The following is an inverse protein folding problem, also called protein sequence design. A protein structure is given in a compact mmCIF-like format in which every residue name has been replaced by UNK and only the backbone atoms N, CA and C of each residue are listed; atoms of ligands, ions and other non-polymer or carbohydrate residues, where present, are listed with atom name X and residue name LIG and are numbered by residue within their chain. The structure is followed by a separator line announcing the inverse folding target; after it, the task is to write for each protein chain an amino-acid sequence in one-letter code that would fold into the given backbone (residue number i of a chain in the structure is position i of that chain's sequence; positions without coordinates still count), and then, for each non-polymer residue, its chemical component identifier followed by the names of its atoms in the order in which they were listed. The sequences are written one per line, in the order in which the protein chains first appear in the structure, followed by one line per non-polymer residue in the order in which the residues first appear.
data_IF_824901449047
#
_entry.id   IF_824901449047
#
_cell.length_a   1.000
_cell.length_b   1.000
_cell.length_c   1.000
_cell.angle_alpha   90.00
_cell.angle_beta   90.00
_cell.angle_gamma   90.00
#
_symmetry.space_group_name_H-M   'P 1'
#
loop_
_entity.id
_entity.type
_entity.pdbx_description
1 polymer ?
#
# COMPACT_ATOMS: atom_id res chain seq x y z
N UNK A 1 -12.28 -36.02 50.05
CA UNK A 1 -13.01 -35.38 48.61
C UNK A 1 -13.86 -34.68 49.01
N UNK A 2 -13.88 -33.31 48.46
CA UNK A 2 -14.76 -32.59 48.51
C UNK A 2 -14.62 -32.53 47.28
N UNK A 3 -15.81 -31.45 46.26
CA UNK A 3 -16.40 -31.45 44.94
C UNK A 3 -16.63 -29.76 45.40
N UNK A 4 -16.07 -29.25 44.26
CA UNK A 4 -15.94 -27.88 43.78
C UNK A 4 -17.68 -27.34 43.04
N UNK A 5 -18.17 -26.32 43.54
CA UNK A 5 -19.76 -25.98 43.10
C UNK A 5 -19.42 -25.25 41.63
N UNK A 6 -20.05 -25.51 40.66
CA UNK A 6 -20.36 -24.87 39.34
C UNK A 6 -21.07 -23.49 39.25
N UNK A 7 -20.39 -22.92 38.04
CA UNK A 7 -20.99 -21.36 38.57
C UNK A 7 -22.71 -21.61 37.76
N UNK A 8 -23.46 -20.31 38.47
CA UNK A 8 -24.96 -20.51 37.60
C UNK A 8 -24.98 -19.88 36.72
N UNK A 9 -25.80 -20.24 35.80
CA UNK A 9 -26.00 -19.99 34.25
C UNK A 9 -27.22 -19.30 34.06
N UNK A 10 -27.58 -18.14 33.66
CA UNK A 10 -29.11 -17.87 33.64
C UNK A 10 -29.21 -16.80 32.49
N UNK A 11 -29.53 -16.85 31.44
CA UNK A 11 -29.83 -15.87 30.41
C UNK A 11 -31.33 -15.58 30.17
N UNK A 12 -31.90 -14.89 30.16
CA UNK A 12 -33.32 -14.62 29.57
C UNK A 12 -33.84 -14.35 28.59
N UNK A 13 -35.00 -14.85 28.17
CA UNK A 13 -35.22 -14.76 26.69
C UNK A 13 -35.72 -13.77 26.06
N UNK A 14 -35.58 -12.85 25.27
CA UNK A 14 -35.73 -11.93 24.36
C UNK A 14 -36.68 -12.50 23.73
N UNK A 15 -38.14 -11.52 23.75
CA UNK A 15 -39.12 -11.65 23.54
C UNK A 15 -39.59 -10.93 21.74
N UNK A 16 -40.04 -11.88 20.76
CA UNK A 16 -41.11 -11.03 19.66
C UNK A 16 -41.88 -10.23 19.87
N UNK A 17 -41.63 -8.93 18.97
CA UNK A 17 -42.25 -8.18 18.54
C UNK A 17 -42.10 -8.01 16.84
N UNK A 18 -42.81 -8.50 15.95
CA UNK A 18 -43.16 -8.54 14.87
C UNK A 18 -44.04 -6.78 14.61
N UNK A 19 -43.81 -6.11 13.29
CA UNK A 19 -44.92 -6.07 12.69
C UNK A 19 -44.81 -5.64 11.26
N UNK A 20 -45.42 -6.71 10.96
CA UNK A 20 -46.55 -6.22 9.20
C UNK A 20 -46.44 -4.96 8.88
N UNK A 21 -45.92 -4.66 7.35
CA UNK A 21 -46.43 -4.03 6.40
C UNK A 21 -45.84 -4.29 5.42
N UNK A 22 -47.26 -4.57 4.42
CA UNK A 22 -47.23 -5.19 3.10
C UNK A 22 -46.33 -4.32 1.85
N UNK A 23 -46.26 -4.35 0.65
CA UNK A 23 -45.83 -3.59 -0.14
C UNK A 23 -45.76 -4.44 -1.40
N UNK A 24 -45.38 -4.26 -2.52
CA UNK A 24 -45.52 -5.58 -3.31
C UNK A 24 -44.49 -5.29 -4.59
N UNK A 25 -44.02 -7.05 -4.83
CA UNK A 25 -44.11 -7.30 -6.41
C UNK A 25 -43.10 -6.70 -7.40
N UNK A 26 -41.60 -7.04 -7.66
CA UNK A 26 -40.60 -7.03 -8.36
C UNK A 26 -40.39 -8.35 -8.99
N UNK A 27 -41.10 -8.97 -9.89
CA UNK A 27 -40.33 -10.15 -10.80
C UNK A 27 -39.30 -10.05 -11.28
N UNK A 28 -38.19 -10.87 -11.23
CA UNK A 28 -36.99 -10.66 -11.62
C UNK A 28 -37.01 -11.89 -12.19
N UNK A 29 -37.22 -12.04 -13.54
CA UNK A 29 -36.73 -13.56 -14.30
C UNK A 29 -35.06 -13.84 -14.15
N UNK A 30 -35.32 -15.14 -13.54
CA UNK A 30 -33.99 -15.90 -13.75
C UNK A 30 -33.62 -16.66 -14.99
N UNK A 31 -33.18 -16.11 -15.64
CA UNK A 31 -32.39 -16.47 -17.05
C UNK A 31 -31.35 -17.35 -16.79
N UNK A 32 -31.33 -18.59 -17.24
CA UNK A 32 -31.10 -19.79 -18.19
C UNK A 32 -29.33 -19.60 -17.83
N UNK A 33 -28.57 -20.17 -16.94
CA UNK A 33 -28.04 -21.43 -17.63
C UNK A 33 -27.22 -21.50 -18.94
N UNK A 34 -25.55 -21.36 -18.89
CA UNK A 34 -24.74 -22.00 -20.13
C UNK A 34 -23.61 -22.35 -19.26
N UNK A 35 -23.96 -24.10 -18.95
CA UNK A 35 -22.85 -24.63 -18.10
C UNK A 35 -22.03 -25.26 -19.80
N UNK A 36 -21.01 -24.33 -19.72
CA UNK A 36 -19.65 -25.17 -20.82
C UNK A 36 -19.41 -25.99 -19.81
N UNK A 37 -19.15 -27.45 -20.32
CA UNK A 37 -18.77 -28.76 -19.89
C UNK A 37 -17.01 -28.35 -20.97
N UNK A 38 -16.24 -28.19 -20.38
CA UNK A 38 -15.30 -27.71 -20.71
C UNK A 38 -14.08 -29.60 -20.28
N UNK A 39 -14.34 -30.58 -20.92
CA UNK A 39 -13.60 -31.56 -20.69
C UNK A 39 -12.24 -31.05 -21.20
N UNK A 40 -10.70 -31.54 -19.90
CA UNK A 40 -10.23 -31.75 -19.86
C UNK A 40 -9.60 -32.35 -20.76
N UNK A 41 -8.45 -32.07 -22.24
CA UNK A 41 -7.66 -32.71 -22.93
C UNK A 41 -6.04 -32.24 -22.68
N UNK A 42 -5.75 -33.53 -22.13
CA UNK A 42 -4.70 -33.75 -21.08
C UNK A 42 -3.34 -34.41 -22.29
N UNK A 43 -2.84 -33.60 -23.21
CA UNK A 43 -1.51 -34.35 -23.85
C UNK A 43 -0.57 -33.19 -23.72
N UNK A 44 0.35 -31.88 -23.40
CA UNK A 44 1.59 -31.31 -24.10
C UNK A 44 2.41 -31.71 -23.23
N UNK A 45 4.06 -32.44 -23.40
CA UNK A 45 5.10 -32.25 -22.72
C UNK A 45 5.72 -31.17 -22.71
N UNK A 46 6.05 -30.28 -21.99
CA UNK A 46 6.82 -29.15 -21.90
C UNK A 46 7.86 -29.46 -21.77
N UNK A 47 8.95 -29.94 -22.74
CA UNK A 47 10.43 -29.82 -22.52
C UNK A 47 10.87 -28.44 -21.49
N UNK A 48 10.91 -28.62 -20.47
CA UNK A 48 11.88 -27.82 -19.61
C UNK A 48 13.31 -27.76 -19.62
N UNK A 49 13.41 -27.09 -20.66
CA UNK A 49 15.02 -26.23 -20.49
C UNK A 49 15.17 -25.66 -19.39
N UNK A 50 16.20 -26.40 -18.64
CA UNK A 50 16.91 -25.26 -17.29
C UNK A 50 16.98 -24.25 -17.88
N UNK A 51 16.08 -22.74 -17.02
CA UNK A 51 16.45 -21.78 -17.50
C UNK A 51 18.37 -21.52 -16.64
N UNK A 52 19.12 -21.38 -17.83
CA UNK A 52 20.28 -20.15 -17.63
C UNK A 52 20.46 -19.21 -16.73
N UNK A 53 20.38 -19.34 -15.03
CA UNK A 53 20.80 -17.96 -14.59
C UNK A 53 21.65 -16.67 -15.16
N UNK A 54 20.88 -16.06 -15.65
CA UNK A 54 21.36 -14.79 -16.26
C UNK A 54 22.03 -14.06 -14.79
N UNK A 55 23.47 -13.95 -14.77
CA UNK A 55 23.56 -12.86 -13.71
C UNK A 55 23.69 -11.63 -14.37
N UNK A 56 22.58 -11.23 -14.41
CA UNK A 56 22.37 -9.20 -14.27
C UNK A 56 23.21 -8.85 -13.07
N UNK A 57 24.14 -7.99 -13.59
CA UNK A 57 25.14 -7.07 -12.77
C UNK A 57 23.66 -6.07 -12.06
N UNK A 58 23.30 -6.58 -11.14
CA UNK A 58 23.02 -4.70 -10.30
C UNK A 58 23.46 -3.73 -10.42
N UNK A 59 21.96 -2.93 -11.01
CA UNK A 59 22.38 -1.16 -11.38
C UNK A 59 22.79 -0.81 -10.40
N UNK A 60 23.99 0.27 -10.64
CA UNK A 60 24.78 0.78 -9.51
C UNK A 60 23.36 2.00 -9.55
N UNK A 61 23.05 2.06 -8.12
CA UNK A 61 21.99 3.10 -7.55
C UNK A 61 22.60 4.26 -8.01
N UNK A 62 22.00 4.86 -8.70
CA UNK A 62 22.65 6.49 -9.44
C UNK A 62 21.90 7.58 -8.05
N UNK A 63 22.46 7.46 -6.83
CA UNK A 63 21.88 8.78 -6.25
C UNK A 63 22.50 10.28 -7.05
N UNK A 64 21.40 11.00 -7.84
CA UNK A 64 22.14 12.27 -8.54
C UNK A 64 20.78 12.58 -8.35
N UNK A 65 19.96 14.01 -8.24
CA UNK A 65 20.87 14.98 -7.49
C UNK A 65 19.93 16.04 -6.95
N UNK A 66 20.11 16.46 -5.68
CA UNK A 66 19.34 17.83 -5.00
C UNK A 66 18.86 18.65 -6.61
N UNK A 67 17.86 19.05 -6.69
CA UNK A 67 17.42 20.47 -7.24
C UNK A 67 16.68 21.60 -6.52
N UNK A 68 16.79 22.35 -5.90
CA UNK A 68 16.64 23.32 -5.23
C UNK A 68 15.13 23.81 -6.23
N UNK A 69 13.98 23.58 -5.41
CA UNK A 69 12.79 24.76 -6.14
C UNK A 69 12.46 25.89 -4.66
N UNK A 70 13.38 27.22 -4.61
CA UNK A 70 12.77 27.97 -3.34
C UNK A 70 11.61 28.63 -3.82
N UNK A 71 10.66 28.33 -3.07
CA UNK A 71 9.35 29.25 -3.18
C UNK A 71 9.25 30.49 -2.35
N UNK A 72 9.40 31.50 -3.08
CA UNK A 72 9.71 32.54 -3.04
C UNK A 72 7.81 32.94 -2.01
N UNK A 73 8.23 33.41 -0.64
CA UNK A 73 6.76 34.14 0.10
C UNK A 73 7.21 35.32 0.04
N UNK A 74 5.63 36.64 -0.31
CA UNK A 74 5.82 38.07 -0.18
C UNK A 74 6.29 38.39 1.22
N UNK A 75 7.45 39.53 1.08
CA UNK A 75 7.63 40.28 2.05
C UNK A 75 6.84 41.24 2.46
N UNK A 76 6.27 40.95 4.08
CA UNK A 76 5.28 41.98 4.59
C UNK A 76 6.52 42.52 5.50
N UNK A 77 7.27 43.55 5.02
CA UNK A 77 8.27 44.43 5.94
C UNK A 77 7.40 45.65 7.06
N UNK A 78 8.00 45.18 8.23
CA UNK A 78 7.98 45.79 9.31
C UNK A 78 8.51 45.95 10.38
N UNK A 79 9.71 45.65 10.19
CA UNK A 79 11.34 45.59 11.52
C UNK A 79 11.48 46.92 11.82
N UNK A 80 11.44 47.57 12.63
CA UNK A 80 11.78 48.24 13.97
C UNK A 80 12.78 47.21 14.84
N UNK A 81 14.27 47.95 14.58
CA UNK A 81 15.42 47.73 15.33
C UNK A 81 15.34 48.99 16.30
N UNK A 82 16.08 49.08 17.60
CA UNK A 82 17.42 47.89 17.94
C UNK A 82 17.14 47.99 19.55
N UNK A 83 18.37 47.08 19.84
CA UNK A 83 18.63 47.28 20.91
C UNK A 83 19.10 45.85 21.97
N UNK A 84 20.41 45.76 21.51
CA UNK A 84 21.13 44.87 22.60
C UNK A 84 21.46 45.23 23.81
N UNK A 85 22.13 45.15 25.28
CA UNK A 85 23.02 44.34 25.34
C UNK A 85 23.21 43.54 26.03
N UNK A 86 24.71 42.99 25.98
CA UNK A 86 25.43 41.53 26.47
C UNK A 86 25.34 41.61 28.02
N UNK A 87 25.61 40.00 28.59
CA UNK A 87 26.08 39.82 29.66
C UNK A 87 26.46 38.62 29.64
N UNK A 88 28.02 38.48 29.87
CA UNK A 88 28.63 37.58 30.18
C UNK A 88 28.05 37.47 31.89
N UNK A 89 28.29 35.42 32.07
CA UNK A 89 29.17 35.40 33.76
C UNK A 89 28.58 33.56 33.23
N UNK A 90 29.56 32.80 33.03
CA UNK A 90 30.48 31.94 34.29
C UNK A 90 29.84 30.27 34.45
N UNK A 91 30.71 29.58 34.10
CA UNK A 91 30.04 27.86 34.70
C UNK A 91 29.89 27.39 36.00
N UNK A 92 28.94 26.75 36.13
CA UNK A 92 28.34 26.31 37.47
C UNK A 92 29.00 24.81 37.43
N UNK A 93 29.42 24.45 38.71
CA UNK A 93 29.90 23.06 38.33
C UNK A 93 28.68 21.87 38.85
N UNK A 94 29.63 20.68 38.98
CA UNK A 94 29.32 19.41 39.31
C UNK A 94 27.95 19.02 40.04
N UNK A 95 27.48 18.06 39.37
CA UNK A 95 26.72 17.17 40.33
C UNK A 95 26.36 15.47 39.12
N UNK A 96 27.78 14.80 39.41
CA UNK A 96 27.62 12.78 39.11
C UNK A 96 26.84 12.53 40.56
N UNK A 97 25.48 11.61 40.21
CA UNK A 97 25.20 10.85 41.28
C UNK A 97 25.80 9.28 40.72
N UNK A 98 27.40 8.97 41.73
CA UNK A 98 27.82 8.15 42.27
C UNK A 98 26.55 6.85 42.36
N UNK A 99 26.80 5.62 41.23
CA UNK A 99 25.46 4.88 41.14
C UNK A 99 26.22 3.63 41.85
N UNK A 100 26.33 2.46 42.65
CA UNK A 100 27.25 2.00 43.51
C UNK A 100 27.36 -0.02 42.24
N UNK A 101 28.58 -0.37 42.53
CA UNK A 101 28.66 -1.53 41.92
C UNK A 101 27.99 -3.07 42.37
N UNK A 102 28.29 -3.77 41.63
CA UNK A 102 27.88 -5.39 42.12
C UNK A 102 26.52 -5.96 42.47
N UNK A 103 25.95 -7.09 40.97
CA UNK A 103 25.57 -8.20 40.98
C UNK A 103 26.01 -8.54 39.97
N UNK A 104 27.01 -9.71 40.33
CA UNK A 104 27.08 -10.95 39.23
C UNK A 104 26.11 -11.71 39.08
N UNK A 105 25.24 -12.11 38.12
CA UNK A 105 24.22 -13.09 37.78
C UNK A 105 24.98 -13.85 36.94
N UNK A 106 25.42 -14.93 37.02
CA UNK A 106 26.27 -16.21 36.22
C UNK A 106 25.18 -16.70 35.47
N UNK A 107 24.62 -16.22 34.13
CA UNK A 107 23.99 -16.58 33.22
C UNK A 107 25.07 -18.10 32.42
N UNK A 108 24.22 -19.51 32.75
CA UNK A 108 24.61 -20.15 32.44
C UNK A 108 24.38 -20.58 30.69
N UNK A 109 25.66 -20.32 29.67
CA UNK A 109 25.86 -21.02 28.62
C UNK A 109 25.26 -22.31 28.31
N UNK A 110 23.80 -22.48 27.67
CA UNK A 110 23.41 -23.81 27.39
C UNK A 110 23.78 -24.03 25.84
N UNK A 111 24.57 -24.66 25.68
CA UNK A 111 24.95 -25.20 24.29
C UNK A 111 24.23 -26.42 23.86
N UNK A 112 23.31 -26.28 22.59
CA UNK A 112 22.68 -26.81 22.15
C UNK A 112 22.93 -28.34 21.18
N UNK A 113 23.38 -29.06 21.30
CA UNK A 113 23.44 -30.57 20.76
C UNK A 113 23.52 -30.49 19.14
N UNK A 114 24.73 -30.62 18.63
CA UNK A 114 24.85 -31.20 17.30
C UNK A 114 24.13 -32.48 16.76
N UNK A 115 22.36 -32.23 16.03
CA UNK A 115 21.83 -33.00 15.46
C UNK A 115 22.31 -32.95 13.96
N UNK A 116 23.20 -33.44 13.22
CA UNK A 116 23.60 -33.55 11.66
C UNK A 116 22.76 -34.96 11.40
N UNK A 117 21.75 -35.21 10.50
CA UNK A 117 21.27 -36.44 9.82
C UNK A 117 22.16 -36.55 8.33
N UNK A 118 22.82 -37.48 8.87
CA UNK A 118 23.38 -38.37 7.38
C UNK A 118 23.00 -38.67 6.57
N UNK A 119 24.09 -38.03 5.21
CA UNK A 119 23.68 -38.44 3.87
C UNK A 119 23.38 -39.74 3.51
N UNK A 120 22.56 -39.72 3.12
CA UNK A 120 21.63 -40.96 2.16
C UNK A 120 22.11 -40.96 0.93
N UNK A 121 23.53 -41.90 0.07
CA UNK A 121 23.41 -42.15 -0.63
C UNK A 121 22.44 -42.64 -1.84
N UNK A 122 22.43 -41.75 -2.89
CA UNK A 122 21.24 -41.99 -4.30
C UNK A 122 22.34 -42.59 -4.89
N UNK A 123 21.66 -43.81 -5.03
CA UNK A 123 22.56 -44.45 -6.58
C UNK A 123 22.20 -44.40 -7.83
N UNK A 124 23.39 -44.52 -8.89
CA UNK A 124 23.38 -43.90 -10.28
C UNK A 124 22.43 -45.16 -10.76
N UNK A 125 20.92 -44.58 -11.37
CA UNK A 125 20.54 -45.50 -12.68
C UNK A 125 20.93 -44.79 -13.86
N UNK A 126 21.62 -45.35 -14.69
CA UNK A 126 22.28 -44.70 -16.00
C UNK A 126 21.00 -45.03 -17.04
N UNK A 127 20.76 -43.94 -17.63
CA UNK A 127 19.67 -43.29 -18.40
C UNK A 127 20.14 -43.74 -20.50
N UNK A 128 19.62 -45.19 -20.69
CA UNK A 128 19.50 -45.48 -22.15
C UNK A 128 19.22 -44.58 -23.08
N UNK A 129 20.19 -44.00 -23.50
CA UNK A 129 20.46 -43.35 -24.75
C UNK A 129 19.84 -44.06 -26.17
N UNK A 130 18.40 -43.94 -26.39
CA UNK A 130 17.81 -44.82 -27.88
C UNK A 130 18.26 -43.84 -28.96
N UNK A 131 19.07 -44.39 -30.07
CA UNK A 131 19.28 -43.25 -31.16
C UNK A 131 18.16 -43.94 -32.07
N UNK A 132 17.48 -42.95 -32.56
CA UNK A 132 16.09 -43.13 -33.31
C UNK A 132 17.19 -42.93 -34.68
N UNK A 133 17.11 -43.37 -35.59
CA UNK A 133 17.98 -43.26 -37.36
C UNK A 133 16.87 -42.72 -38.10
N UNK A 134 17.09 -42.29 -39.57
CA UNK A 134 17.55 -42.02 -40.90
C UNK A 134 15.97 -42.50 -40.86
N UNK A 135 15.29 -41.43 -41.83
CA UNK A 135 15.42 -41.75 -42.96
C UNK A 135 14.57 -40.64 -43.79
N UNK A 136 15.52 -40.20 -45.08
CA UNK A 136 15.16 -39.26 -46.14
C UNK A 136 14.11 -39.54 -47.08
N UNK A 137 13.31 -39.07 -47.80
CA UNK A 137 12.65 -39.46 -48.92
C UNK A 137 12.30 -38.25 -49.63
N UNK A 138 13.11 -38.21 -50.88
CA UNK A 138 12.47 -37.23 -52.11
C UNK A 138 11.16 -36.90 -52.63
N UNK A 139 10.80 -36.16 -52.88
CA UNK A 139 10.16 -35.82 -54.14
C UNK A 139 9.18 -36.93 -55.29
N UNK A 140 8.38 -36.55 -56.37
CA UNK A 140 8.24 -35.50 -57.34
C UNK A 140 7.14 -34.59 -57.17
N UNK A 141 7.45 -33.83 -58.06
CA UNK A 141 6.39 -32.90 -58.89
C UNK A 141 5.97 -33.56 -60.10
N UNK A 142 4.42 -32.90 -60.27
CA UNK A 142 3.70 -32.69 -61.43
C UNK A 142 2.66 -32.07 -61.55
N UNK A 143 1.89 -31.63 -62.88
CA UNK A 143 1.84 -30.66 -63.18
C UNK A 143 0.16 -30.12 -63.48
N UNK A 144 -0.14 -28.98 -63.65
CA UNK A 144 -1.51 -28.12 -63.62
C UNK A 144 -2.33 -28.72 -64.69
N UNK A 145 -3.78 -28.83 -64.78
CA UNK A 145 -4.37 -28.05 -65.81
C UNK A 145 -5.87 -27.42 -65.52
N UNK A 146 -5.75 -26.29 -65.43
CA UNK A 146 -6.84 -25.00 -65.72
C UNK A 146 -8.41 -25.91 -65.97
N UNK A 147 -9.50 -25.02 -65.01
CA UNK A 147 -10.66 -24.96 -65.51
C UNK A 147 -11.69 -24.17 -64.31
N UNK A 148 -11.72 -23.24 -65.00
CA UNK A 148 -12.84 -21.82 -64.42
C UNK A 148 -13.65 -21.66 -63.26
N UNK A 149 -14.18 -20.80 -63.49
CA UNK A 149 -14.83 -19.92 -62.15
C UNK A 149 -16.19 -20.01 -61.29
N UNK A 150 -16.06 -21.06 -60.46
CA UNK A 150 -17.19 -20.97 -59.24
C UNK A 150 -17.34 -19.74 -58.77
N UNK A 151 -18.45 -18.75 -59.24
CA UNK A 151 -18.73 -18.04 -58.52
C UNK A 151 -19.82 -17.94 -57.18
N UNK A 152 -18.98 -18.71 -55.93
CA UNK A 152 -19.30 -19.31 -54.96
C UNK A 152 -19.31 -17.71 -53.92
N UNK A 153 -20.33 -17.44 -53.28
CA UNK A 153 -21.25 -16.32 -52.41
C UNK A 153 -20.61 -16.25 -51.15
N UNK A 154 -19.40 -16.08 -51.04
CA UNK A 154 -19.32 -15.61 -49.28
C UNK A 154 -18.56 -14.41 -48.67
N UNK A 155 -19.72 -13.50 -48.13
CA UNK A 155 -18.68 -12.21 -47.89
C UNK A 155 -17.56 -12.58 -47.42
N UNK A 156 -16.31 -12.66 -47.90
CA UNK A 156 -15.15 -12.24 -47.12
C UNK A 156 -14.99 -11.73 -45.89
N UNK A 157 -15.96 -12.23 -44.60
CA UNK A 157 -15.84 -11.77 -43.37
C UNK A 157 -14.85 -12.07 -42.68
N UNK A 158 -13.66 -12.93 -43.16
CA UNK A 158 -12.37 -13.04 -42.26
C UNK A 158 -11.70 -12.16 -42.28
N UNK A 159 -12.18 -10.60 -41.98
CA UNK A 159 -11.15 -9.44 -41.39
C UNK A 159 -10.76 -10.69 -40.42
N UNK A 160 -9.38 -11.18 -40.96
CA UNK A 160 -8.70 -12.00 -38.98
C UNK A 160 -8.37 -10.66 -38.43
N UNK A 161 -8.93 -11.27 -37.41
CA UNK A 161 -8.69 -10.11 -36.11
C UNK A 161 -7.17 -9.38 -36.37
N UNK A 162 -7.24 -8.20 -36.74
CA UNK A 162 -6.10 -7.58 -36.83
C UNK A 162 -5.17 -7.65 -35.67
N UNK A 163 -4.10 -8.21 -35.17
CA UNK A 163 -3.32 -8.11 -33.68
C UNK A 163 -2.76 -7.00 -33.02
N UNK A 164 -4.16 -5.70 -33.26
CA UNK A 164 -3.60 -4.45 -32.79
C UNK A 164 -3.63 -4.45 -31.76
N UNK A 165 -1.97 -4.06 -31.18
CA UNK A 165 -1.65 -4.25 -30.10
C UNK A 165 -2.01 -2.44 -29.67
N UNK A 166 -2.90 -2.18 -28.41
CA UNK A 166 -3.11 -1.23 -27.82
C UNK A 166 -2.59 -1.24 -26.15
N UNK A 167 -2.04 -0.03 -26.09
CA UNK A 167 -1.61 -0.29 -24.76
C UNK A 167 -2.16 0.16 -23.78
N UNK A 168 -3.28 0.84 -24.12
CA UNK A 168 -4.69 1.89 -24.04
C UNK A 168 -5.90 0.78 -22.97
N UNK A 169 -5.88 -0.17 -23.56
CA UNK A 169 -6.42 -1.32 -23.51
C UNK A 169 -5.97 -2.10 -22.46
N UNK A 170 -5.11 -2.30 -21.82
CA UNK A 170 -4.38 -2.52 -20.56
C UNK A 170 -4.05 -2.38 -19.90
N UNK A 171 -4.11 -0.21 -19.69
CA UNK A 171 -3.77 0.59 -18.68
C UNK A 171 -2.46 0.69 -18.84
N UNK A 172 -2.04 1.92 -18.56
CA UNK A 172 -0.22 2.63 -18.49
C UNK A 172 -0.25 2.57 -17.43
N UNK A 173 1.57 2.47 -17.10
CA UNK A 173 2.54 2.76 -15.89
C UNK A 173 2.64 4.32 -15.95
N UNK A 174 2.65 5.37 -15.02
CA UNK A 174 3.25 6.57 -14.89
C UNK A 174 3.64 6.78 -13.63
N UNK A 175 4.85 5.99 -12.87
CA UNK A 175 5.23 7.10 -11.78
C UNK A 175 5.10 8.32 -11.32
N UNK A 176 5.23 9.14 -12.45
CA UNK A 176 5.35 11.00 -12.12
C UNK A 176 4.07 10.80 -11.53
N UNK A 177 2.89 10.63 -12.05
CA UNK A 177 1.49 11.10 -11.67
C UNK A 177 1.01 10.78 -10.47
N UNK A 178 2.01 9.89 -8.96
CA UNK A 178 1.98 9.89 -8.09
C UNK A 178 1.50 10.80 -6.90
N UNK A 179 1.58 12.09 -7.36
CA UNK A 179 1.33 13.20 -6.33
C UNK A 179 -0.08 13.88 -7.01
N UNK A 180 -0.71 13.12 -8.56
CA UNK A 180 -2.19 14.02 -8.53
C UNK A 180 -3.32 12.48 -7.34
N UNK A 181 -2.54 11.78 -7.59
CA UNK A 181 -3.70 10.52 -7.27
C UNK A 181 -3.23 10.11 -5.36
N UNK A 182 -4.19 9.60 -4.79
CA UNK A 182 -4.27 8.77 -3.37
C UNK A 182 -3.09 8.12 -3.83
N UNK A 183 -1.62 7.19 -2.84
CA UNK A 183 -1.12 6.47 -2.74
C UNK A 183 -1.40 5.23 -3.40
N UNK A 184 -1.12 4.74 -4.47
CA UNK A 184 -1.08 3.62 -4.69
C UNK A 184 -2.58 3.58 -5.74
N UNK A 185 -2.88 4.49 -6.17
CA UNK A 185 -4.20 4.54 -7.34
C UNK A 185 -3.86 4.09 -8.64
N UNK A 186 -5.34 3.56 -9.01
CA UNK A 186 -5.71 3.42 -10.29
C UNK A 186 -6.63 3.83 -10.67
N UNK A 187 -6.57 5.14 -11.45
CA UNK A 187 -7.59 5.58 -11.92
C UNK A 187 -8.31 5.32 -13.46
N UNK A 188 -8.76 3.91 -13.38
CA UNK A 188 -8.74 2.97 -14.26
C UNK A 188 -7.99 3.13 -15.68
N UNK A 189 -7.07 3.63 -16.06
CA UNK A 189 -6.36 3.80 -16.87
C UNK A 189 -4.91 4.06 -16.98
N UNK A 190 -4.80 4.81 -15.44
CA UNK A 190 -3.16 4.69 -15.13
C UNK A 190 -2.82 4.37 -13.74
N UNK A 191 -1.72 3.67 -13.86
CA UNK A 191 -1.34 2.78 -12.60
C UNK A 191 -0.32 3.62 -12.08
N UNK A 192 0.14 4.03 -10.62
CA UNK A 192 1.12 4.75 -9.93
C UNK A 192 1.83 3.79 -9.62
N UNK A 193 1.57 2.47 -8.81
CA UNK A 193 2.03 1.74 -8.37
C UNK A 193 2.65 0.47 -9.07
N UNK A 194 3.71 0.22 -9.12
CA UNK A 194 4.47 -1.00 -9.91
C UNK A 194 4.01 -2.18 -9.56
N UNK A 195 3.72 -2.51 -8.10
CA UNK A 195 3.50 -4.01 -7.77
C UNK A 195 1.78 -3.99 -8.17
N UNK A 196 0.93 -3.26 -8.20
CA UNK A 196 -0.62 -2.71 -8.51
C UNK A 196 -0.54 -3.21 -10.19
N UNK A 197 0.35 -2.68 -11.31
CA UNK A 197 0.91 -2.72 -12.92
C UNK A 197 0.85 -3.91 -12.45
N UNK A 198 2.07 -4.73 -12.09
CA UNK A 198 2.45 -6.08 -12.14
C UNK A 198 1.29 -6.95 -11.73
N UNK A 199 0.42 -7.02 -10.98
CA UNK A 199 -0.80 -8.26 -10.52
C UNK A 199 -1.59 -7.57 -11.93
N UNK A 200 -2.19 -6.85 -12.54
CA UNK A 200 -2.99 -6.03 -13.60
C UNK A 200 -2.27 -6.68 -14.85
N UNK A 201 -1.35 -6.94 -15.25
CA UNK A 201 -0.50 -7.12 -16.50
C UNK A 201 -0.74 -8.63 -16.14
N UNK A 202 -0.40 -9.05 -15.01
CA UNK A 202 -0.28 -10.86 -15.08
C UNK A 202 -1.70 -11.22 -15.26
N UNK A 203 -2.46 -10.81 -14.87
CA UNK A 203 -3.66 -11.03 -15.26
C UNK A 203 -4.68 -11.43 -16.47
N UNK A 204 -3.61 -10.09 -17.22
CA UNK A 204 -4.28 -9.87 -18.33
C UNK A 204 -3.51 -10.98 -19.56
N UNK A 205 -2.15 -10.92 -19.02
CA UNK A 205 -1.25 -12.01 -19.43
C UNK A 205 -1.75 -13.20 -19.54
N UNK A 206 -2.33 -13.86 -18.07
CA UNK A 206 -3.17 -15.06 -18.09
C UNK A 206 -4.28 -15.20 -19.29
N UNK A 207 -5.05 -14.14 -19.54
CA UNK A 207 -5.89 -14.33 -20.85
C UNK A 207 -5.62 -14.23 -21.89
N UNK A 208 -4.49 -13.86 -22.27
CA UNK A 208 -3.97 -13.46 -23.09
C UNK A 208 -2.43 -14.45 -23.80
N UNK A 209 -1.18 -13.83 -24.45
CA UNK A 209 -0.26 -14.76 -24.85
C UNK A 209 0.80 -14.14 -24.59
N UNK A 210 1.73 -14.43 -22.90
CA UNK A 210 2.72 -14.13 -22.44
C UNK A 210 3.65 -13.38 -23.21
N UNK A 211 3.69 -13.87 -24.70
CA UNK A 211 4.96 -13.41 -25.46
C UNK A 211 4.28 -11.98 -25.84
N UNK A 212 3.02 -11.74 -26.41
CA UNK A 212 2.62 -10.35 -26.77
C UNK A 212 2.77 -9.80 -25.95
N UNK A 213 2.72 -9.76 -24.34
CA UNK A 213 2.71 -8.71 -23.57
C UNK A 213 4.60 -8.34 -23.47
N UNK A 214 5.32 -9.20 -23.26
CA UNK A 214 6.60 -8.69 -23.03
C UNK A 214 7.33 -8.23 -24.45
N UNK A 215 6.89 -8.22 -25.57
CA UNK A 215 6.77 -7.79 -26.61
C UNK A 215 6.69 -6.10 -26.94
N UNK A 216 5.53 -5.48 -26.42
CA UNK A 216 4.67 -4.34 -26.32
C UNK A 216 4.31 -3.55 -25.21
N UNK A 217 4.91 -4.33 -23.95
CA UNK A 217 4.60 -4.06 -22.63
C UNK A 217 5.64 -2.57 -22.16
N UNK A 218 6.38 -1.94 -23.39
CA UNK A 218 7.09 -0.55 -23.20
C UNK A 218 6.57 -0.19 -23.55
N UNK A 219 5.10 -0.14 -24.26
CA UNK A 219 4.45 1.08 -25.21
C UNK A 219 3.04 1.54 -23.92
N UNK A 220 3.03 0.63 -22.94
CA UNK A 220 2.48 0.95 -21.96
C UNK A 220 3.05 2.22 -20.87
N UNK A 221 4.49 2.00 -20.74
CA UNK A 221 4.91 2.74 -20.04
C UNK A 221 5.09 4.40 -20.64
N UNK A 222 5.60 5.23 -19.39
CA UNK A 222 4.82 6.66 -19.88
C UNK A 222 6.26 7.08 -18.53
N UNK A 223 6.59 8.59 -18.46
CA UNK A 223 7.21 9.47 -17.62
C UNK A 223 7.92 8.68 -17.72
N UNK A 224 8.93 8.95 -16.39
CA UNK A 224 9.75 8.65 -15.84
C UNK A 224 10.33 6.97 -16.41
N UNK A 225 8.93 6.71 -16.41
CA UNK A 225 9.23 4.54 -16.30
C UNK A 225 9.93 4.54 -18.09
N UNK A 226 8.58 4.93 -18.83
CA UNK A 226 9.27 5.27 -20.10
C UNK A 226 10.84 5.91 -20.71
N UNK A 227 11.19 6.70 -19.77
CA UNK A 227 12.53 6.99 -19.93
C UNK A 227 13.71 6.08 -19.45
N UNK A 228 13.48 5.46 -18.44
CA UNK A 228 14.32 4.33 -17.88
C UNK A 228 14.61 3.48 -18.81
N UNK A 229 13.30 2.87 -19.16
CA UNK A 229 13.32 1.85 -20.46
C UNK A 229 13.87 2.34 -21.69
N UNK A 230 13.93 3.80 -22.10
CA UNK A 230 14.67 4.61 -22.99
C UNK A 230 16.31 4.09 -23.01
N UNK A 231 16.89 4.40 -21.64
CA UNK A 231 18.03 4.42 -21.29
C UNK A 231 18.46 3.28 -21.46
N UNK A 232 18.42 1.90 -21.54
CA UNK A 232 18.77 0.48 -21.80
C UNK A 232 19.18 0.90 -23.35
N UNK A 233 20.47 0.30 -22.97
CA UNK A 233 20.80 -0.34 -24.27
C UNK A 233 20.13 -1.54 -24.99
N UNK A 234 20.24 -1.84 -25.80
CA UNK A 234 19.89 -2.45 -27.62
C UNK A 234 19.92 -4.24 -26.57
N UNK A 235 20.73 -4.45 -25.51
CA UNK A 235 21.04 -6.11 -25.65
C UNK A 235 20.28 -5.49 -24.42
N UNK A 236 19.86 -4.93 -23.52
CA UNK A 236 19.48 -4.63 -21.83
C UNK A 236 18.01 -5.03 -22.42
N UNK A 237 17.31 -4.38 -23.64
CA UNK A 237 16.11 -4.49 -24.08
C UNK A 237 15.96 -5.76 -24.65
N UNK A 238 16.62 -6.18 -25.22
CA UNK A 238 16.52 -7.50 -26.19
C UNK A 238 16.29 -8.59 -25.28
N UNK A 239 17.11 -8.58 -24.05
CA UNK A 239 17.28 -9.80 -23.16
C UNK A 239 15.77 -9.54 -21.95
N UNK A 240 15.26 -8.66 -21.92
CA UNK A 240 14.40 -8.07 -21.59
C UNK A 240 12.99 -8.79 -21.86
N UNK A 241 12.73 -8.67 -23.08
CA UNK A 241 11.87 -8.94 -24.54
C UNK A 241 12.40 -10.89 -23.87
N UNK A 242 13.30 -11.34 -24.26
CA UNK A 242 13.81 -12.68 -24.23
C UNK A 242 13.03 -13.32 -22.62
N UNK A 243 12.98 -12.82 -21.78
CA UNK A 243 12.78 -13.11 -20.27
C UNK A 243 11.51 -13.69 -20.13
N UNK A 244 10.92 -14.08 -18.87
CA UNK A 244 9.41 -14.37 -18.52
C UNK A 244 9.34 -12.77 -18.57
N UNK A 245 7.76 -12.55 -18.63
CA UNK A 245 7.01 -11.30 -18.13
C UNK A 245 7.17 -11.05 -17.02
N UNK A 246 7.54 -12.23 -15.59
CA UNK A 246 7.16 -11.65 -13.98
C UNK A 246 8.73 -11.26 -14.43
N UNK A 247 9.95 -11.78 -14.62
CA UNK A 247 11.27 -11.11 -14.84
C UNK A 247 11.44 -9.86 -14.87
N UNK A 248 10.19 -9.43 -16.22
CA UNK A 248 10.49 -8.28 -16.07
C UNK A 248 9.42 -6.97 -15.84
N UNK A 249 8.84 -7.87 -15.16
CA UNK A 249 7.48 -6.82 -14.33
C UNK A 249 8.31 -6.65 -12.77
N UNK A 250 9.03 -7.59 -12.35
CA UNK A 250 10.67 -7.78 -11.14
C UNK A 250 11.86 -6.72 -11.55
N UNK A 251 11.94 -6.64 -12.47
CA UNK A 251 12.76 -5.29 -12.96
C UNK A 251 12.63 -4.30 -12.96
N UNK A 252 11.11 -3.83 -13.24
CA UNK A 252 10.40 -2.13 -13.41
C UNK A 252 9.97 -2.23 -11.55
N UNK A 253 9.44 -3.20 -10.55
CA UNK A 253 9.71 -3.16 -9.46
C UNK A 253 10.40 -2.69 -8.48
N UNK A 254 11.93 -2.74 -9.23
CA UNK A 254 12.85 -2.65 -8.64
C UNK A 254 13.73 -1.39 -8.95
N UNK A 255 13.15 -0.98 -10.22
CA UNK A 255 13.83 0.62 -10.29
C UNK A 255 12.92 1.57 -9.69
N UNK A 256 11.55 0.84 -9.45
CA UNK A 256 10.12 2.03 -9.14
C UNK A 256 9.26 2.24 -8.06
N UNK A 257 9.87 1.25 -7.29
CA UNK A 257 9.66 0.38 -5.33
C UNK A 257 10.72 2.03 -4.99
N UNK A 258 9.95 2.66 -4.42
CA UNK A 258 10.12 3.52 -2.81
C UNK A 258 11.39 3.35 -2.37
N UNK A 259 12.35 3.30 -1.79
CA UNK A 259 13.61 3.05 -1.36
C UNK A 259 13.02 2.89 -0.05
N UNK A 260 13.15 1.84 1.03
CA UNK A 260 12.43 1.34 2.55
C UNK A 260 12.81 2.55 3.04
N UNK A 261 14.02 3.02 3.15
CA UNK A 261 14.30 4.22 4.46
C UNK A 261 13.62 5.54 3.97
N UNK A 262 12.88 5.86 2.78
CA UNK A 262 12.70 7.33 2.67
C UNK A 262 10.41 6.81 3.58
N UNK A 263 10.46 5.18 2.42
CA UNK A 263 9.18 4.48 2.80
C UNK A 263 8.75 4.83 4.55
N UNK A 264 9.90 4.16 5.44
CA UNK A 264 9.54 4.56 6.68
C UNK A 264 9.71 5.88 7.23
N UNK A 265 10.53 6.55 6.60
CA UNK A 265 10.24 7.96 7.01
C UNK A 265 9.50 8.56 6.99
N UNK A 266 8.73 8.31 5.57
CA UNK A 266 7.27 9.35 5.39
C UNK A 266 6.16 8.37 6.49
N UNK A 267 6.74 7.08 6.76
CA UNK A 267 5.55 6.26 8.20
C UNK A 267 5.66 7.02 8.98
N UNK A 268 7.41 7.43 9.67
CA UNK A 268 7.38 8.14 10.67
C UNK A 268 6.61 9.16 11.23
N UNK A 269 6.77 10.21 9.97
CA UNK A 269 6.69 11.40 10.13
C UNK A 269 4.98 12.15 10.03
N UNK A 270 4.20 10.75 9.88
CA UNK A 270 2.22 10.61 9.93
C UNK A 270 2.06 9.78 10.97
N UNK A 271 2.44 10.21 12.76
CA UNK A 271 1.51 9.85 13.61
C UNK A 271 0.06 10.14 13.48
N UNK A 272 -0.17 9.19 13.94
CA UNK A 272 -2.14 9.62 14.61
C UNK A 272 -2.12 10.02 15.82
N UNK A 273 -2.33 11.34 15.99
CA UNK A 273 -2.15 12.19 17.17
C UNK A 273 -3.54 13.04 17.68
N UNK A 274 -3.42 13.09 18.92
CA UNK A 274 -4.34 13.85 19.43
C UNK A 274 -4.79 15.13 18.46
N UNK A 275 -3.79 16.27 18.31
CA UNK A 275 -3.94 16.56 17.16
C UNK A 275 -4.91 16.63 16.04
N UNK A 276 -4.28 15.66 15.66
CA UNK A 276 -5.31 15.05 13.94
C UNK A 276 -6.96 15.02 14.55
N UNK A 277 -7.11 14.57 16.12
CA UNK A 277 -8.39 14.15 16.55
C UNK A 277 -8.70 15.93 16.46
N UNK A 278 -8.33 16.51 17.02
CA UNK A 278 -8.54 17.86 17.42
C UNK A 278 -9.02 18.38 16.06
N UNK A 279 -8.47 18.47 15.24
CA UNK A 279 -8.32 18.81 13.66
C UNK A 279 -9.85 18.67 13.28
N UNK A 280 -9.80 17.29 13.19
CA UNK A 280 -11.09 16.57 12.98
C UNK A 280 -10.99 15.96 11.41
N UNK A 281 -9.37 15.81 11.30
CA UNK A 281 -8.88 14.70 10.13
C UNK A 281 -10.14 13.33 10.26
N UNK A 282 -10.19 12.94 9.04
CA UNK A 282 -10.97 11.46 8.76
C UNK A 282 -9.72 10.50 9.52
N UNK A 283 -10.14 9.78 9.87
CA UNK A 283 -9.42 8.25 9.98
C UNK A 283 -8.96 7.77 8.70
N UNK A 284 -10.09 7.46 8.11
CA UNK A 284 -9.95 7.18 6.31
C UNK A 284 -8.89 7.54 5.91
N UNK A 285 -8.94 8.92 5.27
CA UNK A 285 -7.85 9.57 4.45
C UNK A 285 -6.17 9.49 5.32
N UNK A 286 -6.46 8.78 5.96
CA UNK A 286 -5.00 8.79 6.81
C UNK A 286 -4.65 7.30 7.13
N UNK A 287 -5.65 6.28 7.28
CA UNK A 287 -5.52 4.62 6.90
C UNK A 287 -4.95 4.70 5.70
N UNK A 288 -5.57 5.16 4.71
CA UNK A 288 -5.43 4.98 3.21
C UNK A 288 -4.01 5.72 2.92
N UNK A 289 -3.90 6.63 3.35
CA UNK A 289 -2.03 6.65 2.96
C UNK A 289 -1.03 6.39 3.62
N UNK A 290 -1.53 6.00 4.48
CA UNK A 290 -0.35 5.36 5.35
C UNK A 290 -0.30 3.25 5.02
N UNK A 291 -1.46 3.26 4.97
CA UNK A 291 -1.98 1.93 4.21
C UNK A 291 -0.97 1.78 2.96
N UNK A 292 -1.28 3.04 2.15
CA UNK A 292 -0.41 2.76 0.93
C UNK A 292 1.18 2.63 1.31
N UNK A 293 1.89 3.36 1.89
CA UNK A 293 3.29 3.42 2.47
C UNK A 293 3.31 2.44 2.81
N UNK A 294 2.81 1.47 4.00
CA UNK A 294 3.04 0.36 4.58
C UNK A 294 2.87 -0.89 4.05
N UNK A 295 2.11 -0.73 2.93
CA UNK A 295 2.57 -2.10 1.59
C UNK A 295 3.20 -2.12 1.02
N UNK A 296 4.09 -1.46 0.70
CA UNK A 296 5.48 -1.37 -0.11
C UNK A 296 6.76 -1.43 0.47
N UNK A 297 6.34 -1.87 1.85
CA UNK A 297 7.56 -2.30 2.80
C UNK A 297 6.62 -3.21 3.29
N UNK A 298 5.81 -4.15 3.51
CA UNK A 298 5.40 -5.22 3.76
C UNK A 298 4.91 -6.23 3.10
N UNK A 299 4.73 -7.70 3.08
CA UNK A 299 4.50 -9.13 2.10
C UNK A 299 3.10 -9.18 2.61
N UNK A 300 2.72 -8.89 3.70
CA UNK A 300 1.35 -9.40 3.75
C UNK A 300 0.36 -8.04 4.74
N UNK A 301 -0.90 -7.88 4.45
CA UNK A 301 -1.87 -6.69 4.69
C UNK A 301 -1.66 -6.51 6.39
N UNK A 302 -1.77 -7.61 6.89
CA UNK A 302 -2.18 -7.54 8.51
C UNK A 302 -0.32 -7.25 8.84
N UNK A 303 0.64 -7.33 8.39
CA UNK A 303 1.92 -6.39 8.60
C UNK A 303 1.93 -5.28 8.55
N UNK A 304 1.11 -4.80 7.17
CA UNK A 304 0.70 -2.91 6.46
C UNK A 304 -0.29 -2.32 7.93
N UNK A 305 -1.34 -3.11 8.34
CA UNK A 305 -1.99 -2.33 9.30
C UNK A 305 -1.40 -2.32 10.54
N UNK A 306 -0.36 -3.22 10.84
CA UNK A 306 0.50 -3.56 12.08
C UNK A 306 1.06 -2.56 12.30
N UNK A 307 2.16 -2.14 11.06
CA UNK A 307 2.59 -0.62 10.76
C UNK A 307 2.20 0.57 11.18
N UNK A 308 0.77 0.98 10.45
CA UNK A 308 -0.38 1.93 10.72
C UNK A 308 -0.54 1.96 12.09
N UNK A 309 -1.10 1.33 13.30
CA UNK A 309 -1.39 0.80 14.22
C UNK A 309 -0.31 1.42 15.28
N UNK A 310 1.28 1.39 14.56
CA UNK A 310 2.15 1.71 15.41
C UNK A 310 2.49 2.81 15.46
N UNK A 311 1.74 3.55 14.67
CA UNK A 311 1.54 4.97 14.30
C UNK A 311 1.01 6.02 15.19
N UNK A 312 -0.28 5.02 16.06
CA UNK A 312 -0.90 5.55 16.83
C UNK A 312 -0.63 6.10 18.08
N UNK A 313 -0.63 6.82 18.64
CA UNK A 313 -0.03 7.46 19.92
C UNK A 313 -0.14 6.44 21.06
N UNK A 314 0.97 6.25 21.89
CA UNK A 314 0.73 5.24 22.83
C UNK A 314 -0.26 4.89 23.43
N UNK A 315 -1.13 6.22 23.89
CA UNK A 315 -2.01 6.69 25.15
C UNK A 315 -3.41 6.32 24.54
N UNK A 316 -3.53 6.45 22.84
CA UNK A 316 -4.99 5.95 21.94
C UNK A 316 -4.84 4.71 21.83
N UNK A 317 -3.18 3.80 22.08
CA UNK A 317 -3.56 2.58 21.21
C UNK A 317 -4.51 1.34 22.11
N UNK A 318 -4.65 2.04 23.71
CA UNK A 318 -5.72 0.75 24.39
C UNK A 318 -6.87 0.97 24.41
N UNK A 319 -7.54 2.39 23.11
CA UNK A 319 -8.72 1.80 22.65
C UNK A 319 -9.18 1.44 21.38
N UNK A 320 -7.52 1.08 20.41
CA UNK A 320 -7.89 0.48 19.31
C UNK A 320 -7.22 -0.98 19.47
N UNK A 321 -7.41 -2.32 19.49
CA UNK A 321 -7.26 -3.63 18.84
C UNK A 321 -6.34 -3.50 17.86
N UNK A 322 -5.28 -4.34 18.35
CA UNK A 322 -3.86 -4.43 17.71
C UNK A 322 -4.05 -5.42 16.45
N UNK A 323 -4.08 -5.28 15.42
CA UNK A 323 -4.61 -5.77 14.02
C UNK A 323 -3.60 -7.10 14.42
N UNK A 324 -4.40 -8.61 13.59
CA UNK A 324 -3.91 -9.56 14.00
C UNK A 324 -4.09 -10.21 12.37
N UNK A 325 -3.27 -11.30 12.12
CA UNK A 325 -3.68 -12.05 11.03
C UNK A 325 -4.87 -12.14 10.05
N UNK A 326 -5.92 -11.96 10.57
CA UNK A 326 -7.42 -12.64 10.27
C UNK A 326 -8.37 -10.93 10.18
N UNK A 327 -7.04 -9.79 10.39
CA UNK A 327 -8.09 -8.45 10.42
C UNK A 327 -7.64 -7.93 8.94
N UNK A 328 -8.62 -7.68 8.87
CA UNK A 328 -9.38 -7.07 7.03
C UNK A 328 -8.87 -5.51 7.24
N UNK A 329 -9.00 -4.53 6.14
CA UNK A 329 -8.23 -3.29 6.19
C UNK A 329 -9.57 -2.71 6.94
N UNK A 330 -10.62 -2.89 6.77
CA UNK A 330 -12.03 -2.66 7.12
C UNK A 330 -12.45 -2.95 8.05
N UNK A 331 -12.20 -3.84 8.36
CA UNK A 331 -12.49 -3.88 10.09
C UNK A 331 -10.85 -2.76 11.17
N UNK A 332 -10.02 -2.61 10.33
CA UNK A 332 -9.28 -1.72 11.34
C UNK A 332 -9.96 -0.79 11.19
N UNK A 333 -10.25 -0.25 10.18
CA UNK A 333 -10.68 1.54 9.63
C UNK A 333 -11.86 1.80 10.87
N UNK A 334 -13.08 0.33 10.73
CA UNK A 334 -14.00 0.76 11.40
C UNK A 334 -13.98 0.68 13.01
N UNK A 335 -12.52 -0.04 13.58
CA UNK A 335 -11.99 -0.07 15.27
C UNK A 335 -11.72 1.40 14.92
N UNK A 336 -10.82 1.54 14.26
CA UNK A 336 -10.30 3.54 14.55
C UNK A 336 -11.30 4.44 14.45
N UNK A 337 -12.32 4.39 13.50
CA UNK A 337 -13.10 5.35 13.62
C UNK A 337 -14.11 5.56 14.67
N UNK A 338 -14.64 4.23 15.55
CA UNK A 338 -15.31 4.45 16.93
C UNK A 338 -14.64 4.89 17.61
N UNK A 339 -13.22 4.59 17.51
CA UNK A 339 -12.02 5.23 19.04
C UNK A 339 -12.15 6.23 19.21
N UNK A 340 -12.13 7.03 17.44
CA UNK A 340 -12.06 8.28 17.18
C UNK A 340 -13.20 9.37 17.46
N UNK A 341 -14.20 8.63 17.34
CA UNK A 341 -15.60 9.38 17.89
C UNK A 341 -15.39 9.41 19.43
N UNK A 342 -15.32 8.31 19.93
CA UNK A 342 -15.38 8.32 21.34
C UNK A 342 -14.03 9.40 22.04
N UNK A 343 -13.00 9.62 21.57
CA UNK A 343 -11.69 10.64 21.80
C UNK A 343 -12.54 11.97 21.76
N UNK A 344 -13.21 12.39 20.46
CA UNK A 344 -14.03 13.54 20.16
C UNK A 344 -15.14 13.93 21.42
N UNK A 345 -15.79 13.26 21.58
CA UNK A 345 -16.45 13.37 22.70
C UNK A 345 -16.52 13.57 23.84
N UNK A 346 -15.02 13.15 24.50
CA UNK A 346 -14.52 13.05 25.62
C UNK A 346 -13.74 14.26 25.21
N UNK A 347 -13.20 15.27 24.61
CA UNK A 347 -12.79 16.80 24.06
C UNK A 347 -14.05 17.57 23.99
N UNK A 348 -15.46 17.25 23.77
CA UNK A 348 -16.57 18.22 24.09
C UNK A 348 -17.59 18.13 25.64
N UNK A 349 -16.60 17.18 25.91
CA UNK A 349 -17.52 17.07 27.34
C UNK A 349 -16.33 17.80 28.29
N UNK A 350 -15.24 17.77 28.39
CA UNK A 350 -14.17 18.42 28.92
C UNK A 350 -14.12 19.78 28.43
N UNK A 351 -14.46 20.37 27.13
CA UNK A 351 -14.51 22.12 27.18
C UNK A 351 -16.32 22.50 27.79
N UNK A 352 -16.64 21.48 27.91
CA UNK A 352 -18.44 21.85 28.45
C UNK A 352 -18.31 22.16 30.15
N UNK A 353 -17.35 21.71 30.60
CA UNK A 353 -16.75 21.59 31.69
C UNK A 353 -15.95 22.63 32.17
N UNK A 354 -15.37 23.00 31.57
CA UNK A 354 -14.77 23.93 31.73
C UNK A 354 -14.99 25.62 31.27
N UNK A 355 -16.00 25.49 30.42
CA UNK A 355 -16.87 26.35 30.22
C UNK A 355 -18.30 26.79 31.35
N UNK A 356 -18.43 25.70 32.10
CA UNK A 356 -19.01 25.55 32.92
C UNK A 356 -18.57 26.55 34.47
N UNK A 357 -17.48 26.28 34.57
CA UNK A 357 -16.64 26.22 35.81
C UNK A 357 -16.05 27.92 35.37
N UNK A 358 -15.75 28.56 34.33
CA UNK A 358 -15.86 29.72 34.13
C UNK A 358 -16.76 30.88 34.37
N UNK A 359 -18.62 30.39 34.33
CA UNK A 359 -19.37 31.35 34.31
C UNK A 359 -19.57 30.96 35.65
N UNK A 360 -19.10 29.89 36.47
CA UNK A 360 -19.41 29.69 38.13
C UNK A 360 -18.39 31.07 38.47
N UNK A 361 -17.71 30.89 38.22
CA UNK A 361 -16.40 31.97 39.23
C UNK A 361 -17.03 33.55 38.82
N UNK A 362 -17.39 33.84 37.75
CA UNK A 362 -17.94 35.33 37.51
C UNK A 362 -18.71 35.83 38.48
N UNK A 363 -20.18 34.64 38.82
CA UNK A 363 -20.97 34.79 39.58
C UNK A 363 -20.63 35.45 41.38
N UNK A 364 -20.17 34.98 41.55
CA UNK A 364 -19.89 35.36 43.25
C UNK A 364 -18.63 36.38 43.78
N UNK A 365 -18.15 37.36 42.88
CA UNK A 365 -17.39 38.79 43.07
C UNK A 365 -18.05 40.28 42.72
N UNK A 366 -19.64 40.17 42.44
CA UNK A 366 -20.64 40.86 42.48
C UNK A 366 -21.74 41.57 43.04
N UNK A 367 -20.91 42.10 44.17
CA UNK A 367 -21.76 42.40 45.14
C UNK A 367 -21.35 43.03 46.46
N UNK A 368 -20.35 43.77 46.40
CA UNK A 368 -20.16 44.74 47.29
C UNK A 368 -19.52 46.33 46.21
N UNK A 369 -20.62 47.10 46.34
CA UNK A 369 -20.65 47.65 46.89
C UNK A 369 -19.61 49.13 46.81
N UNK A 370 -19.46 49.76 45.86
CA UNK A 370 -18.31 51.07 45.84
C UNK A 370 -19.53 52.27 44.88
N UNK A 371 -20.39 52.91 46.09
CA UNK A 371 -21.25 53.95 45.47
C UNK A 371 -20.39 55.51 45.93
N UNK A 372 -20.45 56.32 44.07
CA UNK A 372 -19.81 57.17 44.62
C UNK A 372 -18.26 57.31 43.41
N UNK A 373 -18.40 58.17 42.07
CA UNK A 373 -18.51 59.29 41.91
C UNK A 373 -18.45 59.96 40.96
N UNK A 374 -19.39 60.44 40.34
CA UNK A 374 -19.36 61.40 39.34
C UNK A 374 -18.25 62.72 39.22
N UNK A 375 -17.30 62.42 38.23
CA UNK A 375 -16.28 63.44 37.83
C UNK A 375 -16.47 63.30 36.11
N UNK A 376 -17.35 65.21 36.09
CA UNK A 376 -17.68 65.51 34.85
C UNK A 376 -16.05 66.19 34.49
N UNK A 377 -15.57 66.07 33.09
CA UNK A 377 -14.57 67.11 32.89
C UNK A 377 -14.50 66.65 31.41
N UNK A 378 -14.48 66.90 30.08
CA UNK A 378 -14.44 68.33 29.76
C UNK A 378 -13.33 67.96 28.72
N UNK A 379 -13.92 68.33 27.61
CA UNK A 379 -14.29 69.00 26.47
C UNK A 379 -12.70 69.54 26.06
N UNK A 380 -11.65 69.12 24.88
CA UNK A 380 -10.89 70.27 24.73
C UNK A 380 -9.93 69.47 23.60
N UNK A 381 -10.09 69.54 22.50
CA UNK A 381 -10.08 70.65 21.71
C UNK A 381 -8.70 70.90 21.23
N UNK A 382 -7.94 70.53 20.49
CA UNK A 382 -6.78 70.72 19.22
C UNK A 382 -6.36 69.11 18.85
N UNK A 383 -5.63 69.03 17.31
CA UNK A 383 -5.82 69.92 16.41
C UNK A 383 -6.00 69.66 14.88
#
# INVERSE_FOLDING_TARGET
MAASPGPPSTRPPRGSTDPTSATPGRVIEAKDKNFLDLTMSSDDELVQRSPKKVKLSHPRSRKNAENAATLDLPETGASVEPGAPATDCAPSDGNAPTVPADTEAECLVATPPATSPTLGACEDAPISISEGSLTATPEPASPVPDAAPAKDNFPSRCSTPSDHWCADDYGVFDPDERENFAFASYDGDIFTDPSAFKEHIMYWAMMENDRKFRRHLQDCLRGSARTWYESLNEEEREDLRESTLEDWLDLLIANFSADFDDVMKIIKDAPWDWSKVRKKVKPEDWLEYLYGCASQVSEYQWEALHIAWEQIDPEMRDDVPEPDSDCEYQDFLDYLEQANEEWRETFRLKGLKEQKEQKGNKGSNGKKGTRGTKRTKAKTGKR
#
